data_IF_699580096921
#
_entry.id   IF_699580096921
#
_cell.length_a   1.000
_cell.length_b   1.000
_cell.length_c   1.000
_cell.angle_alpha   90.00
_cell.angle_beta   90.00
_cell.angle_gamma   90.00
#
_symmetry.space_group_name_H-M   'P 1'
#
loop_
_entity.id
_entity.type
_entity.pdbx_description
1 polymer ?
#
# COMPACT_ATOMS: atom_id res chain seq x y z
N UNK A 1 -7.24 11.16 31.73
CA UNK A 1 -6.65 10.24 32.18
C UNK A 1 -6.82 9.09 30.61
N UNK A 2 -6.38 9.46 29.67
CA UNK A 2 -6.91 8.67 28.20
C UNK A 2 -5.95 7.82 28.22
N UNK A 3 -6.29 6.39 28.11
CA UNK A 3 -5.08 5.18 28.38
C UNK A 3 -4.57 5.12 26.74
N UNK A 4 -3.35 5.01 26.94
CA UNK A 4 -2.54 4.94 25.95
C UNK A 4 -2.42 4.06 25.40
N UNK A 5 -3.63 3.00 24.92
CA UNK A 5 -3.43 1.89 24.26
C UNK A 5 -2.72 1.77 22.75
N UNK A 6 -1.91 0.94 22.71
CA UNK A 6 -1.65 1.17 20.87
C UNK A 6 -2.75 0.84 20.02
N UNK A 7 -3.11 1.98 18.79
CA UNK A 7 -3.96 1.21 18.12
C UNK A 7 -3.56 -0.10 17.53
N UNK A 8 -5.03 -1.40 17.44
CA UNK A 8 -4.46 -2.42 17.35
C UNK A 8 -4.57 -2.40 15.58
N UNK A 9 -4.29 -3.58 15.16
CA UNK A 9 -4.28 -3.73 14.04
C UNK A 9 -5.75 -3.47 13.49
N UNK A 10 -6.55 -3.70 13.35
CA UNK A 10 -7.66 -3.32 12.88
C UNK A 10 -8.29 -1.92 12.74
N UNK A 11 -7.82 -1.28 14.21
CA UNK A 11 -8.22 0.12 14.06
C UNK A 11 -7.34 0.53 13.01
N UNK A 12 -6.07 0.64 13.22
CA UNK A 12 -5.13 1.22 12.08
C UNK A 12 -5.55 0.63 11.06
N UNK A 13 -5.77 -0.02 10.68
CA UNK A 13 -6.29 -0.54 9.40
C UNK A 13 -7.76 0.49 8.87
N UNK A 14 -8.86 0.28 9.90
CA UNK A 14 -9.96 1.07 9.79
C UNK A 14 -9.72 2.35 8.97
N UNK A 15 -8.78 2.93 10.38
CA UNK A 15 -8.31 4.58 10.10
C UNK A 15 -7.21 4.53 8.84
N UNK A 16 -6.54 3.57 7.81
CA UNK A 16 -6.30 4.21 7.07
C UNK A 16 -7.32 3.85 5.94
N UNK A 17 -7.99 2.56 5.85
CA UNK A 17 -9.61 2.76 4.70
C UNK A 17 -10.09 4.24 4.54
N UNK A 18 -10.47 4.85 5.94
CA UNK A 18 -10.96 5.67 6.02
C UNK A 18 -9.49 7.21 5.36
N UNK A 19 -8.65 7.31 5.08
CA UNK A 19 -7.97 8.50 4.61
C UNK A 19 -7.25 9.07 5.77
N UNK A 20 -7.30 8.58 7.24
CA UNK A 20 -6.93 9.32 8.05
C UNK A 20 -5.55 9.75 8.51
N UNK A 21 -5.36 10.66 8.55
CA UNK A 21 -3.88 10.88 8.25
C UNK A 21 -3.28 10.61 9.79
N UNK A 22 -3.89 11.51 11.09
CA UNK A 22 -3.19 10.81 12.21
C UNK A 22 -2.68 9.53 12.07
N UNK A 23 -3.60 8.16 11.60
CA UNK A 23 -3.67 7.12 11.72
C UNK A 23 -2.36 6.87 11.01
N UNK A 24 -1.84 7.75 9.90
CA UNK A 24 -0.43 6.86 9.02
C UNK A 24 0.21 7.91 9.85
N UNK A 25 0.39 8.77 10.29
CA UNK A 25 1.78 9.37 11.49
C UNK A 25 1.85 8.47 12.62
N UNK A 26 0.70 7.76 13.24
CA UNK A 26 1.05 6.79 14.12
C UNK A 26 1.76 5.40 13.75
N UNK A 27 1.24 4.81 12.28
CA UNK A 27 1.68 3.92 11.65
C UNK A 27 3.02 4.29 11.26
N UNK A 28 3.87 4.93 10.49
CA UNK A 28 4.98 6.02 10.30
C UNK A 28 6.20 5.75 11.95
N UNK A 29 5.45 6.47 13.29
CA UNK A 29 6.31 6.08 14.30
C UNK A 29 6.59 4.71 14.98
N UNK A 30 5.83 4.10 14.34
CA UNK A 30 6.28 2.94 15.48
C UNK A 30 6.59 1.61 14.36
N UNK A 31 7.86 1.06 14.68
CA UNK A 31 8.29 0.43 14.48
C UNK A 31 7.73 -1.31 14.16
N UNK A 32 7.12 -1.12 14.87
CA UNK A 32 6.34 -2.48 15.17
C UNK A 32 4.65 -2.91 14.36
N UNK A 33 4.57 -1.87 13.38
CA UNK A 33 3.62 -1.50 12.28
C UNK A 33 4.10 -2.27 11.17
N UNK A 34 5.70 -2.50 11.30
CA UNK A 34 6.14 -3.30 9.82
C UNK A 34 5.74 -4.74 9.50
N UNK A 35 5.68 -5.63 10.71
CA UNK A 35 5.21 -6.49 10.40
C UNK A 35 3.45 -6.99 10.36
N UNK A 36 3.05 -5.76 11.01
CA UNK A 36 1.30 -5.44 10.55
C UNK A 36 1.13 -5.28 8.96
N UNK A 37 1.97 -4.47 8.41
CA UNK A 37 1.70 -4.12 7.13
C UNK A 37 1.89 -5.29 6.30
N UNK A 38 2.97 -5.63 6.43
CA UNK A 38 3.17 -7.52 5.82
C UNK A 38 1.65 -8.33 6.25
N UNK A 39 0.99 -8.15 7.08
CA UNK A 39 -0.41 -8.59 7.31
C UNK A 39 -1.28 -8.12 6.55
N UNK A 40 -1.23 -7.03 6.58
CA UNK A 40 -2.70 -6.34 5.63
C UNK A 40 -2.58 -6.60 4.31
N UNK A 41 -0.98 -6.54 3.59
CA UNK A 41 -0.83 -7.13 2.17
C UNK A 41 -1.36 -8.34 2.13
N UNK A 42 -0.67 -9.29 2.86
CA UNK A 42 -1.55 -10.55 3.09
C UNK A 42 -2.79 -10.93 2.96
N UNK A 43 -3.49 -10.11 3.54
CA UNK A 43 -4.98 -10.47 3.59
C UNK A 43 -5.34 -9.77 2.55
N UNK A 44 -4.92 -8.65 2.09
CA UNK A 44 -5.42 -7.74 0.66
C UNK A 44 -5.35 -8.91 -0.49
N UNK A 45 -4.09 -9.72 -0.05
CA UNK A 45 -3.69 -10.53 -1.95
C UNK A 45 -4.71 -12.08 -1.30
N UNK A 46 -5.11 -12.10 -0.47
CA UNK A 46 -5.92 -13.04 0.07
C UNK A 46 -7.69 -12.89 -0.81
N UNK A 47 -7.95 -11.51 -0.41
CA UNK A 47 -9.00 -11.37 -0.40
C UNK A 47 -9.31 -10.54 -2.05
N UNK A 48 -8.13 -10.91 -3.20
CA UNK A 48 -8.04 -10.45 -4.09
C UNK A 48 -7.89 -11.42 -5.12
N UNK A 49 -7.43 -13.07 -4.52
CA UNK A 49 -7.35 -13.54 -4.81
C UNK A 49 -9.23 -14.37 -4.78
N UNK A 50 -9.86 -14.36 -3.69
CA UNK A 50 -11.23 -14.78 -3.48
C UNK A 50 -12.15 -14.13 -4.44
N UNK A 51 -11.65 -12.60 -4.70
CA UNK A 51 -12.48 -11.87 -5.29
C UNK A 51 -12.29 -12.10 -7.12
N UNK A 52 -10.87 -12.37 -7.70
CA UNK A 52 -11.19 -12.47 -8.68
C UNK A 52 -10.73 -14.00 -9.47
N UNK A 53 -10.69 -15.23 -8.37
CA UNK A 53 -10.64 -16.56 -9.33
C UNK A 53 -12.01 -16.74 -9.15
N UNK A 54 -12.41 -17.64 -9.58
CA UNK A 54 -13.42 -18.64 -9.75
C UNK A 54 -12.65 -19.98 -8.99
N UNK A 55 -13.14 -21.48 -9.39
CA UNK A 55 -12.67 -22.56 -8.27
C UNK A 55 -11.00 -22.81 -8.71
N UNK A 56 -10.20 -21.83 -9.19
CA UNK A 56 -9.05 -21.97 -9.42
C UNK A 56 -7.86 -21.55 -8.79
N UNK A 57 -7.34 -22.36 -7.66
CA UNK A 57 -6.74 -22.37 -6.60
C UNK A 57 -5.70 -22.50 -6.60
N UNK A 58 -4.84 -22.62 -8.00
CA UNK A 58 -3.33 -23.12 -7.98
C UNK A 58 -2.70 -21.93 -8.20
N UNK A 59 -2.86 -21.00 -7.83
CA UNK A 59 -1.78 -20.22 -7.67
C UNK A 59 -1.46 -18.79 -6.86
N UNK A 60 -2.56 -19.49 -5.65
CA UNK A 60 -2.39 -18.52 -4.30
C UNK A 60 -1.35 -18.14 -3.67
N UNK A 61 -0.26 -19.37 -3.12
CA UNK A 61 0.64 -19.01 -2.94
C UNK A 61 2.01 -18.49 -3.48
N UNK A 62 1.71 -18.59 -5.36
CA UNK A 62 2.47 -17.18 -5.76
C UNK A 62 1.91 -16.28 -5.75
N UNK A 63 0.84 -16.28 -5.85
CA UNK A 63 -0.14 -14.76 -5.94
C UNK A 63 0.18 -14.05 -4.72
N UNK A 64 0.30 -14.73 -3.60
CA UNK A 64 1.04 -14.08 -2.26
C UNK A 64 2.45 -13.43 -2.34
N UNK A 65 3.46 -14.13 -2.29
CA UNK A 65 4.88 -13.79 -2.59
C UNK A 65 4.92 -12.79 -3.62
N UNK A 66 4.09 -12.99 -4.68
CA UNK A 66 4.20 -11.62 -5.88
C UNK A 66 3.70 -10.47 -5.12
N UNK A 67 2.85 -10.53 -4.23
CA UNK A 67 2.21 -9.29 -3.46
C UNK A 67 2.91 -8.89 -2.20
N UNK A 68 4.19 -9.42 -1.61
CA UNK A 68 5.14 -9.56 -0.72
C UNK A 68 6.00 -8.65 -1.52
N UNK A 69 6.82 -9.21 -2.66
CA UNK A 69 7.55 -9.22 -3.60
C UNK A 69 7.45 -7.35 -4.06
N UNK A 70 6.08 -7.62 -4.39
CA UNK A 70 5.13 -6.21 -5.30
C UNK A 70 5.29 -5.11 -4.30
N UNK A 71 4.73 -5.42 -2.78
CA UNK A 71 5.00 -4.25 -1.45
C UNK A 71 6.39 -3.65 -1.27
N UNK A 72 7.44 -4.68 -0.87
CA UNK A 72 8.56 -4.74 -0.96
C UNK A 72 9.27 -3.43 -1.90
N UNK A 73 9.14 -4.10 -3.22
CA UNK A 73 9.34 -3.34 -4.44
C UNK A 73 9.34 -1.59 -4.34
N UNK A 74 7.61 -1.77 -4.68
CA UNK A 74 7.13 -0.18 -4.67
C UNK A 74 7.73 0.56 -3.50
N UNK A 75 7.60 -0.03 -1.89
CA UNK A 75 8.15 0.64 -1.39
C UNK A 75 9.56 1.43 -0.92
N UNK A 76 10.60 0.22 -1.76
CA UNK A 76 11.62 0.71 -2.01
C UNK A 76 11.92 1.61 -3.65
N UNK A 77 11.01 1.65 -3.73
CA UNK A 77 10.84 2.77 -5.43
C UNK A 77 10.36 4.30 -4.79
N UNK A 78 9.54 4.09 -4.00
CA UNK A 78 9.25 5.45 -3.02
C UNK A 78 10.41 6.17 -2.43
N UNK A 79 10.73 5.34 -1.43
CA UNK A 79 12.07 5.28 -0.78
C UNK A 79 13.12 6.34 -1.75
N UNK A 80 13.76 5.15 -2.56
CA UNK A 80 15.06 5.65 -3.34
C UNK A 80 14.41 7.44 -4.06
N UNK A 81 12.42 7.07 -5.09
CA UNK A 81 12.56 8.51 -5.57
C UNK A 81 12.10 9.79 -4.90
N UNK A 82 11.83 9.31 -3.26
CA UNK A 82 11.46 10.54 -2.73
C UNK A 82 13.14 11.34 -2.03
N UNK A 83 13.84 10.02 -1.69
CA UNK A 83 15.12 10.82 -0.78
C UNK A 83 16.28 10.84 -1.63
N UNK A 84 16.12 9.97 -2.89
CA UNK A 84 17.46 10.37 -3.81
C UNK A 84 16.96 11.44 -5.27
N UNK A 85 16.16 10.88 -5.73
CA UNK A 85 15.73 11.40 -7.12
C UNK A 85 14.69 12.51 -7.30
N UNK A 86 14.42 13.04 -6.19
CA UNK A 86 13.31 14.27 -6.09
C UNK A 86 13.06 14.90 -4.27
N UNK A 87 14.66 14.95 -3.94
CA UNK A 87 15.60 14.83 -2.59
C UNK A 87 15.05 16.41 -2.31
N UNK A 88 14.85 17.07 -1.32
CA UNK A 88 14.69 17.83 -1.06
C UNK A 88 15.88 18.22 0.39
N UNK A 89 15.80 19.20 1.08
CA UNK A 89 16.63 19.40 2.24
C UNK A 89 15.66 18.76 3.56
N UNK A 90 14.41 19.09 3.28
CA UNK A 90 13.55 18.53 4.51
C UNK A 90 13.40 17.24 4.74
N UNK A 91 13.83 16.00 3.13
CA UNK A 91 13.59 14.57 3.28
C UNK A 91 13.97 13.89 3.95
N UNK A 92 13.63 13.76 4.99
CA UNK A 92 14.26 12.71 5.58
C UNK A 92 13.13 11.49 5.89
N UNK A 93 13.65 10.17 5.43
CA UNK A 93 12.96 9.17 5.88
C UNK A 93 13.57 7.83 6.03
N UNK A 94 13.17 6.80 6.59
CA UNK A 94 14.02 5.15 6.48
C UNK A 94 12.77 4.49 5.27
N UNK A 95 13.55 3.60 4.92
CA UNK A 95 12.76 2.77 3.85
C UNK A 95 11.35 2.12 5.00
N UNK A 96 12.06 1.60 6.56
CA UNK A 96 11.27 1.32 7.27
C UNK A 96 9.71 1.99 7.41
N UNK A 97 9.91 3.53 7.38
CA UNK A 97 8.72 4.37 7.40
C UNK A 97 7.61 4.25 6.12
N UNK A 98 8.48 3.97 4.81
CA UNK A 98 7.64 4.18 3.98
C UNK A 98 6.95 2.68 3.68
N UNK A 99 7.69 1.71 3.89
CA UNK A 99 7.51 -0.17 3.75
C UNK A 99 5.71 -0.37 4.85
N UNK A 100 5.91 0.34 5.93
CA UNK A 100 4.86 0.45 6.76
C UNK A 100 3.89 1.14 6.05
N UNK A 101 3.94 2.41 6.20
CA UNK A 101 2.68 3.72 5.72
C UNK A 101 1.64 2.61 4.40
N UNK A 102 3.02 2.18 3.43
CA UNK A 102 2.80 2.06 2.40
C UNK A 102 1.89 0.64 2.05
N UNK A 103 2.23 -0.12 3.11
CA UNK A 103 1.76 -1.63 3.31
C UNK A 103 0.06 -1.35 3.95
N UNK A 104 -0.04 -0.61 4.87
CA UNK A 104 -1.22 -0.13 5.33
C UNK A 104 -2.34 0.84 4.54
N UNK A 105 -1.59 1.48 3.44
CA UNK A 105 -2.56 1.78 2.40
C UNK A 105 -3.43 1.17 1.63
N UNK A 106 -2.89 -0.38 1.84
CA UNK A 106 -3.60 -1.60 0.62
C UNK A 106 -4.98 -1.72 1.33
N UNK A 107 -5.24 -1.32 2.31
CA UNK A 107 -6.43 -2.14 3.87
C UNK A 107 -7.47 -1.33 2.52
N UNK A 108 -7.88 -0.41 1.70
CA UNK A 108 -8.95 -0.57 1.04
C UNK A 108 -9.11 -1.50 0.33
N UNK A 109 -8.23 -2.42 -0.71
CA UNK A 109 -8.30 -3.01 -1.80
C UNK A 109 -8.66 -4.39 -0.67
N UNK A 110 -8.93 -4.61 0.69
CA UNK A 110 -9.68 -5.79 1.15
C UNK A 110 -11.24 -5.42 0.79
N UNK A 111 -11.61 -4.82 0.17
CA UNK A 111 -13.09 -4.59 -0.33
C UNK A 111 -13.06 -5.68 -1.97
N UNK A 112 -11.75 -5.72 -2.47
CA UNK A 112 -11.71 -7.00 -3.90
C UNK A 112 -12.53 -8.07 -3.56
N UNK A 113 -12.56 -8.49 -2.23
CA UNK A 113 -12.90 -10.29 -1.78
C UNK A 113 -14.61 -9.58 -2.35
N UNK A 114 -15.54 -9.02 -2.77
CA UNK A 114 -16.76 -8.73 -3.18
C UNK A 114 -16.56 -9.36 -4.50
N UNK A 115 -15.25 -8.97 -5.37
CA UNK A 115 -15.00 -8.80 -6.95
C UNK A 115 -16.38 -9.82 -7.40
N UNK A 116 -16.31 -10.92 -6.83
CA UNK A 116 -17.13 -12.51 -7.38
C UNK A 116 -18.68 -11.69 -7.96
N UNK A 117 -18.97 -10.10 -7.17
CA UNK A 117 -20.69 -10.29 -7.07
C UNK A 117 -20.44 -9.98 -8.85
N UNK A 118 -21.76 -10.14 -9.70
CA UNK A 118 -22.21 -9.77 -10.62
C UNK A 118 -22.61 -8.20 -10.93
N UNK A 119 -22.28 -7.45 -11.78
CA UNK A 119 -22.29 -5.57 -11.83
C UNK A 119 -22.04 -5.04 -10.74
N UNK A 120 -21.83 -5.99 -8.98
CA UNK A 120 -22.33 -4.67 -7.88
C UNK A 120 -20.04 -4.64 -8.32
N UNK A 121 -19.48 -6.30 -7.95
CA UNK A 121 -18.03 -6.09 -7.89
C UNK A 121 -17.01 -5.03 -8.51
N UNK A 122 -17.44 -5.05 -10.19
CA UNK A 122 -16.59 -3.96 -10.40
C UNK A 122 -17.17 -2.48 -10.02
N UNK A 123 -17.99 -2.16 -9.37
CA UNK A 123 -18.53 -0.77 -8.45
C UNK A 123 -17.77 -0.96 -7.50
N UNK A 124 -17.33 -1.74 -6.61
CA UNK A 124 -16.72 -1.67 -5.56
C UNK A 124 -15.01 -2.18 -5.69
N UNK A 125 -14.63 -2.93 -6.98
CA UNK A 125 -13.27 -2.83 -7.24
C UNK A 125 -12.96 -1.17 -7.70
N UNK A 126 -13.56 -0.18 -8.09
CA UNK A 126 -13.73 0.90 -8.54
C UNK A 126 -13.84 1.82 -7.64
N UNK A 127 -13.98 1.59 -6.73
CA UNK A 127 -14.41 2.66 -5.56
C UNK A 127 -12.91 2.76 -4.30
N UNK A 128 -12.60 1.14 -4.40
CA UNK A 128 -11.88 0.18 -3.69
C UNK A 128 -10.14 0.64 -4.45
N UNK A 129 -10.19 1.01 -5.77
CA UNK A 129 -9.03 1.38 -6.61
C UNK A 129 -8.66 2.97 -6.18
N UNK A 130 -9.87 3.95 -6.25
CA UNK A 130 -10.06 5.16 -6.11
C UNK A 130 -8.87 5.88 -4.53
N UNK A 131 -9.94 4.98 -3.71
CA UNK A 131 -9.83 5.25 -2.07
C UNK A 131 -7.83 4.23 -2.08
N UNK A 132 -7.46 3.29 -2.62
CA UNK A 132 -6.26 2.98 -2.20
C UNK A 132 -5.02 4.29 -3.14
N UNK A 133 -5.68 4.12 -3.98
CA UNK A 133 -4.93 5.23 -4.96
C UNK A 133 -4.74 6.84 -3.63
N UNK A 134 -5.98 7.33 -3.12
CA UNK A 134 -5.50 8.35 -2.21
C UNK A 134 -4.46 7.78 -1.08
N UNK A 135 -5.22 6.82 -0.89
CA UNK A 135 -4.39 6.05 0.71
C UNK A 135 -2.73 6.21 0.44
N UNK A 136 -2.46 5.90 -0.96
CA UNK A 136 -1.21 5.90 -1.24
C UNK A 136 -0.84 7.18 -1.12
N UNK A 137 -1.23 8.20 -1.72
CA UNK A 137 -0.38 9.55 -1.66
C UNK A 137 -0.52 9.77 -0.15
N UNK A 138 -1.39 10.05 0.41
CA UNK A 138 -1.54 9.83 2.21
C UNK A 138 0.05 9.17 2.73
N UNK A 139 -0.16 7.68 2.54
CA UNK A 139 1.37 7.23 2.93
C UNK A 139 2.41 7.48 2.51
N UNK A 140 2.89 8.36 1.10
CA UNK A 140 3.80 8.58 0.75
C UNK A 140 3.90 10.15 1.06
N UNK A 141 3.16 10.54 1.50
CA UNK A 141 3.12 12.31 2.23
C UNK A 141 3.61 12.08 3.69
N UNK A 142 3.04 11.49 4.26
CA UNK A 142 3.33 11.04 6.08
C UNK A 142 4.58 10.39 5.72
N UNK A 143 5.47 9.26 5.41
CA UNK A 143 6.59 8.70 5.53
C UNK A 143 7.50 9.32 4.86
N UNK A 144 7.04 10.43 4.08
CA UNK A 144 8.55 10.87 3.52
C UNK A 144 8.51 12.50 3.82
N UNK A 145 7.15 12.78 4.94
CA UNK A 145 7.52 14.72 5.48
C UNK A 145 7.73 15.56 4.26
N UNK A 146 6.47 15.44 3.29
CA UNK A 146 6.62 16.25 1.89
C UNK A 146 5.27 16.57 1.71
N UNK A 147 5.13 17.80 1.08
CA UNK A 147 3.46 18.29 0.67
C UNK A 147 3.20 17.20 -0.02
N UNK A 148 1.64 17.55 -0.24
CA UNK A 148 0.41 16.50 -1.03
C UNK A 148 0.65 16.73 -2.79
N UNK A 149 1.63 17.48 -3.15
CA UNK A 149 1.96 18.03 -4.27
C UNK A 149 3.12 17.05 -5.12
N UNK A 150 4.36 17.13 -4.33
CA UNK A 150 4.94 16.46 -4.63
C UNK A 150 5.20 14.58 -3.67
N UNK A 151 4.18 14.61 -3.13
CA UNK A 151 3.66 13.22 -2.70
C UNK A 151 3.27 12.16 -3.75
N UNK A 152 2.23 13.08 -4.61
CA UNK A 152 2.11 12.45 -6.32
C UNK A 152 2.97 12.26 -6.83
N UNK A 153 3.53 13.68 -6.95
CA UNK A 153 4.96 12.91 -7.78
C UNK A 153 5.56 11.97 -7.79
N UNK A 154 5.90 11.61 -6.59
CA UNK A 154 7.17 10.73 -6.05
C UNK A 154 6.53 9.25 -6.29
N UNK A 155 5.15 9.27 -6.32
CA UNK A 155 3.96 7.98 -6.08
C UNK A 155 3.94 7.69 -7.85
N UNK A 156 3.49 8.40 -8.24
CA UNK A 156 3.63 8.94 -10.01
C UNK A 156 4.77 8.40 -10.45
N UNK A 157 5.94 8.86 -10.26
CA UNK A 157 7.27 8.38 -10.55
C UNK A 157 7.46 6.94 -10.34
N UNK A 158 7.56 6.50 -9.21
CA UNK A 158 7.65 5.22 -8.69
C UNK A 158 6.73 4.45 -9.30
N UNK A 159 5.54 4.77 -9.55
CA UNK A 159 4.76 3.35 -10.31
C UNK A 159 5.24 3.78 -11.65
N UNK A 160 5.88 4.40 -12.33
CA UNK A 160 6.21 4.34 -13.90
C UNK A 160 7.56 3.45 -13.77
N UNK A 161 8.33 3.72 -13.21
CA UNK A 161 9.08 2.44 -13.04
C UNK A 161 8.83 1.40 -12.74
N UNK A 162 8.09 1.04 -11.72
CA UNK A 162 7.65 -0.24 -11.55
C UNK A 162 7.04 -0.89 -12.91
N UNK A 163 6.31 -0.12 -13.69
CA UNK A 163 5.97 -0.35 -14.78
C UNK A 163 6.62 -0.99 -16.03
N UNK A 164 8.17 0.36 -16.19
CA UNK A 164 8.92 -0.04 -16.65
C UNK A 164 9.69 -1.56 -15.91
N UNK A 165 9.65 -2.00 -14.88
CA UNK A 165 10.64 -2.87 -15.15
C UNK A 165 9.46 -4.21 -15.20
N UNK A 166 8.44 -4.00 -14.77
CA UNK A 166 7.52 -5.14 -15.18
C UNK A 166 7.59 -5.80 -16.69
N UNK A 167 7.51 -4.74 -17.24
CA UNK A 167 7.55 -4.69 -18.89
C UNK A 167 8.79 -4.96 -19.59
N UNK A 168 9.91 -4.81 -18.75
CA UNK A 168 11.18 -5.19 -19.24
C UNK A 168 10.71 -7.04 -18.91
N UNK A 169 11.16 -7.25 -17.55
CA UNK A 169 11.16 -8.66 -17.55
C UNK A 169 9.81 -9.06 -18.10
N UNK A 170 8.76 -9.09 -18.78
CA UNK A 170 7.99 -9.65 -19.35
C UNK A 170 8.23 -9.94 -20.62
N UNK A 171 9.31 -8.76 -21.31
CA UNK A 171 9.87 -8.92 -22.72
C UNK A 171 11.17 -10.04 -22.59
N UNK A 172 11.54 -10.59 -21.78
CA UNK A 172 12.48 -10.69 -21.83
C UNK A 172 12.43 -12.63 -20.93
N UNK A 173 11.32 -12.76 -20.42
CA UNK A 173 10.90 -13.97 -20.25
C UNK A 173 9.62 -14.54 -20.96
#
# INVERSE_FOLDING_TARGET
>A
MQATGGNSLVQRMIGAARLDVPTYEQIEHDEKATPQAAIVVVLVAIASGIGGAGDETSGIIAGLLSALIGWVVIAALVYFVGTRLLATTTTSATLGEVARTVGFSYTANLLAIFGFIPVIGPIIALVAGILATVALFIAVRQSLDISTGRAIAVALVALLIRIIIAAILFAIF
#
